data_IF_593985441073
#
_entry.id   IF_593985441073
#
_cell.length_a   1.000
_cell.length_b   1.000
_cell.length_c   1.000
_cell.angle_alpha   90.00
_cell.angle_beta   90.00
_cell.angle_gamma   90.00
#
_symmetry.space_group_name_H-M   'P 1'
#
loop_
_entity.id
_entity.type
_entity.pdbx_description
1 polymer ?
#
# COMPACT_ATOMS: atom_id res chain seq x y z
N UNK A 1 12.56 2.09 -18.26
CA UNK A 1 12.44 1.76 -16.09
C UNK A 1 13.09 2.64 -15.87
N UNK A 2 12.47 3.54 -14.82
CA UNK A 2 13.00 4.47 -14.29
C UNK A 2 14.50 4.05 -13.37
N UNK A 3 15.26 4.25 -13.36
CA UNK A 3 16.82 3.75 -12.82
C UNK A 3 16.88 4.42 -10.98
N UNK A 4 15.71 5.62 -11.04
CA UNK A 4 15.46 5.61 -9.58
C UNK A 4 15.11 4.51 -8.83
N UNK A 5 14.19 3.65 -8.96
CA UNK A 5 13.99 2.46 -8.43
C UNK A 5 15.04 1.58 -8.31
N UNK A 6 16.50 1.44 -8.75
CA UNK A 6 17.19 0.79 -8.93
C UNK A 6 17.93 1.04 -6.98
N UNK A 7 18.27 -0.13 -6.25
CA UNK A 7 18.34 -0.22 -5.00
C UNK A 7 17.31 0.44 -4.19
N UNK A 8 16.43 0.78 -4.36
CA UNK A 8 15.23 1.32 -3.54
C UNK A 8 14.22 0.03 -3.44
N UNK A 9 13.78 0.00 -1.78
CA UNK A 9 12.98 -0.69 -1.61
C UNK A 9 11.41 -0.31 -1.21
N UNK A 10 10.42 -0.74 -2.67
CA UNK A 10 8.92 -0.53 -2.35
C UNK A 10 8.46 -1.46 -1.46
N UNK A 11 7.64 -1.06 -0.68
CA UNK A 11 6.63 -1.32 0.17
C UNK A 11 5.20 -1.34 -0.44
N UNK A 12 4.67 -2.51 -0.58
CA UNK A 12 3.30 -2.55 -1.19
C UNK A 12 2.07 -2.68 0.25
N UNK A 13 1.48 -2.26 -0.20
CA UNK A 13 0.17 -2.06 0.74
C UNK A 13 -1.53 -2.17 0.45
N UNK A 14 -1.36 -4.00 1.07
CA UNK A 14 -2.66 -4.68 0.27
C UNK A 14 -2.04 -6.31 -1.01
N UNK A 15 -1.89 -6.95 -0.39
CA UNK A 15 -1.42 -8.36 -1.26
C UNK A 15 -2.44 -9.09 -2.05
N UNK A 16 -3.45 -8.38 -2.86
CA UNK A 16 -4.49 -9.01 -3.68
C UNK A 16 -4.07 -9.41 -4.83
N UNK A 17 -4.86 -9.39 -5.88
CA UNK A 17 -4.69 -9.79 -7.35
C UNK A 17 -3.86 -8.77 -7.90
N UNK A 18 -4.15 -7.54 -7.71
CA UNK A 18 -3.20 -6.36 -8.30
C UNK A 18 -2.05 -6.23 -7.84
N UNK A 19 -1.93 -6.05 -6.45
CA UNK A 19 -0.88 -6.28 -5.53
C UNK A 19 0.15 -7.50 -6.54
N UNK A 20 -0.33 -8.65 -6.81
CA UNK A 20 0.56 -9.81 -7.85
C UNK A 20 1.08 -9.52 -9.38
N UNK A 21 -0.17 -8.65 -9.64
CA UNK A 21 0.23 -8.34 -11.21
C UNK A 21 1.32 -7.24 -10.79
N UNK A 22 1.57 -6.14 -10.07
CA UNK A 22 2.30 -5.48 -9.69
C UNK A 22 4.00 -5.87 -9.09
N UNK A 23 4.11 -7.18 -8.04
CA UNK A 23 5.17 -7.80 -8.38
C UNK A 23 5.49 -8.29 -9.19
N UNK A 24 4.73 -8.88 -10.14
CA UNK A 24 5.47 -9.46 -11.49
C UNK A 24 6.24 -8.60 -11.94
N UNK A 25 5.82 -7.78 -12.60
CA UNK A 25 6.65 -6.69 -13.43
C UNK A 25 7.85 -5.95 -12.08
N UNK A 26 8.03 -5.97 -11.39
CA UNK A 26 8.87 -5.68 -10.44
C UNK A 26 9.87 -6.66 -10.22
N UNK A 27 9.39 -7.77 -10.17
CA UNK A 27 10.56 -9.05 -9.83
C UNK A 27 11.30 -9.53 -11.43
N UNK A 28 10.70 -8.92 -12.95
CA UNK A 28 11.08 -8.81 -14.14
C UNK A 28 12.18 -7.50 -14.01
N UNK A 29 11.83 -6.51 -13.28
CA UNK A 29 12.84 -5.56 -13.26
C UNK A 29 13.74 -5.11 -11.98
N UNK A 30 14.14 -6.55 -11.36
CA UNK A 30 14.97 -6.68 -10.32
C UNK A 30 14.57 -5.56 -9.07
N UNK A 31 13.29 -5.22 -9.10
CA UNK A 31 13.39 -4.20 -7.52
C UNK A 31 12.67 -5.08 -6.46
N UNK A 32 13.84 -4.47 -5.31
CA UNK A 32 13.19 -5.04 -4.35
C UNK A 32 11.77 -4.91 -3.70
N UNK A 33 10.74 -6.01 -3.00
CA UNK A 33 9.62 -5.63 -2.93
C UNK A 33 9.61 -6.17 -1.22
N UNK A 34 8.18 -5.30 -0.49
CA UNK A 34 7.95 -6.15 0.54
C UNK A 34 6.70 -5.72 0.55
N UNK A 35 5.26 -6.18 1.23
CA UNK A 35 4.30 -6.44 0.95
C UNK A 35 3.53 -6.30 2.05
N UNK A 36 2.44 -6.14 2.76
CA UNK A 36 1.45 -6.09 3.99
C UNK A 36 0.26 -6.41 3.73
N UNK A 37 -0.25 -7.65 4.25
CA UNK A 37 -1.85 -7.60 4.03
C UNK A 37 -2.21 -8.69 5.10
N UNK A 38 -3.33 -8.47 5.51
CA UNK A 38 -4.20 -9.37 7.10
C UNK A 38 -3.80 -10.81 6.10
N UNK A 39 -4.24 -10.89 5.17
CA UNK A 39 -4.26 -12.70 4.84
C UNK A 39 -2.80 -13.58 5.05
N UNK A 40 -2.70 -14.29 6.02
CA UNK A 40 -1.88 -15.17 5.17
C UNK A 40 -1.75 -16.20 4.57
N UNK A 41 -2.27 -16.14 3.64
CA UNK A 41 -2.49 -17.15 2.21
C UNK A 41 -2.60 -16.00 1.04
N UNK A 42 -2.26 -14.49 1.33
CA UNK A 42 -2.13 -13.51 0.43
C UNK A 42 -1.19 -14.30 -0.90
N UNK A 43 -2.37 -13.71 -2.02
CA UNK A 43 -1.30 -14.08 -3.46
C UNK A 43 -0.17 -13.59 -4.07
N UNK A 44 0.41 -12.98 -2.91
CA UNK A 44 1.47 -12.12 -3.33
C UNK A 44 2.55 -12.42 -1.94
N UNK A 45 2.65 -13.48 -1.18
CA UNK A 45 3.30 -14.35 -0.33
C UNK A 45 4.15 -14.70 -0.24
N UNK A 46 4.32 -15.84 -1.82
CA UNK A 46 5.67 -15.59 -2.74
C UNK A 46 6.49 -15.20 -3.09
N UNK A 47 5.52 -14.31 -3.80
CA UNK A 47 6.19 -13.19 -4.87
C UNK A 47 6.77 -12.46 -4.41
N UNK A 48 6.80 -11.99 -3.36
CA UNK A 48 7.03 -10.40 -2.66
C UNK A 48 8.93 -11.29 -2.11
N UNK A 49 9.60 -10.42 -1.90
CA UNK A 49 11.13 -10.44 -1.13
C UNK A 49 10.60 -10.39 0.20
N UNK A 50 9.85 -9.81 1.10
CA UNK A 50 8.98 -9.94 2.10
C UNK A 50 7.89 -9.77 2.26
N UNK A 51 7.16 -10.57 3.02
CA UNK A 51 5.89 -10.63 3.14
C UNK A 51 5.29 -10.27 4.70
N UNK A 52 4.49 -9.34 5.20
CA UNK A 52 4.55 -8.59 6.86
C UNK A 52 2.76 -9.43 6.06
N UNK A 53 2.79 -10.29 7.40
CA UNK A 53 1.23 -10.60 7.75
C UNK A 53 0.66 -9.43 8.74
N UNK A 54 -0.29 -8.59 8.41
CA UNK A 54 -0.58 -7.45 9.43
C UNK A 54 -1.64 -7.05 8.55
N UNK A 55 -2.25 -5.60 9.74
CA UNK A 55 -3.43 -5.11 9.14
C UNK A 55 -2.95 -3.88 8.67
N UNK A 56 -3.00 -3.77 7.55
CA UNK A 56 -2.61 -2.33 6.77
C UNK A 56 -3.99 -1.12 7.38
N UNK A 57 -4.99 -1.30 8.17
CA UNK A 57 -5.74 -0.20 8.47
C UNK A 57 -5.05 0.25 10.01
N UNK A 58 -4.20 -0.40 10.28
CA UNK A 58 -3.40 0.06 11.40
C UNK A 58 -2.28 0.32 11.45
N UNK A 59 -2.59 2.20 12.23
CA UNK A 59 -1.41 2.66 11.91
C UNK A 59 0.16 2.76 12.83
N UNK A 60 -0.01 1.80 13.54
CA UNK A 60 1.45 1.37 14.05
C UNK A 60 1.79 0.28 13.45
N UNK A 61 0.85 -0.58 12.66
CA UNK A 61 1.29 -1.55 11.95
C UNK A 61 1.85 -1.28 10.45
N UNK A 62 1.18 -0.56 9.91
CA UNK A 62 2.00 0.30 8.47
C UNK A 62 3.28 1.12 9.13
N UNK A 63 3.46 1.81 10.13
CA UNK A 63 4.59 2.77 10.72
C UNK A 63 5.48 1.33 10.21
N UNK A 64 5.70 0.35 11.09
CA UNK A 64 6.46 -0.96 11.64
C UNK A 64 7.28 -1.46 10.20
N UNK A 65 6.14 -1.70 9.07
CA UNK A 65 6.63 -2.34 7.87
C UNK A 65 7.42 -1.31 7.20
N UNK A 66 6.68 -0.22 7.09
CA UNK A 66 7.27 0.92 6.13
C UNK A 66 8.77 1.81 7.02
N UNK A 67 9.20 1.22 7.74
CA UNK A 67 10.28 1.40 8.27
C UNK A 67 11.82 0.79 7.54
N UNK A 68 11.46 -0.39 6.46
CA UNK A 68 12.03 -0.95 5.90
C UNK A 68 11.88 -0.54 4.51
N UNK A 69 11.15 0.75 3.80
CA UNK A 69 11.14 0.90 2.35
C UNK A 69 11.12 2.35 2.45
N UNK A 70 11.49 2.23 1.03
CA UNK A 70 12.07 3.99 0.57
C UNK A 70 10.60 4.67 0.00
N UNK A 71 9.71 3.49 -0.68
CA UNK A 71 9.01 3.92 -1.80
C UNK A 71 7.75 3.32 -1.03
N UNK A 72 6.47 3.73 -0.70
CA UNK A 72 5.43 3.10 0.01
C UNK A 72 4.29 3.48 -1.47
N UNK A 73 3.37 2.14 -2.19
CA UNK A 73 2.63 2.38 -2.70
C UNK A 73 1.16 1.48 -1.94
N UNK A 74 -0.41 1.37 -2.64
CA UNK A 74 -0.96 0.68 -2.01
C UNK A 74 -1.76 0.83 -2.79
N UNK A 75 -2.98 -0.78 -3.24
CA UNK A 75 -2.94 -1.20 -4.38
C UNK A 75 -4.94 -1.26 -3.75
N UNK A 76 -5.21 -0.97 -2.34
CA UNK A 76 -6.56 -1.15 -1.66
C UNK A 76 -6.74 0.54 -0.60
N UNK A 77 -7.92 0.64 -1.53
CA UNK A 77 -8.09 1.97 -0.06
C UNK A 77 -8.42 2.29 0.99
N UNK A 78 -8.61 0.95 1.83
CA UNK A 78 -8.61 0.64 3.04
C UNK A 78 -7.81 0.93 3.81
N UNK A 79 -6.32 1.18 3.55
CA UNK A 79 -5.07 1.92 3.73
C UNK A 79 -5.46 2.95 4.67
N UNK A 80 -4.61 2.95 6.12
CA UNK A 80 -4.26 3.90 7.31
C UNK A 80 -4.08 5.22 6.73
N UNK A 81 -4.87 5.96 6.02
CA UNK A 81 -4.80 7.47 5.92
C UNK A 81 -3.51 8.08 6.65
N UNK A 82 -4.18 8.34 7.78
CA UNK A 82 -3.22 9.14 9.18
C UNK A 82 -1.79 8.89 8.68
N UNK A 83 -1.22 7.63 8.59
CA UNK A 83 -0.14 6.36 8.83
C UNK A 83 0.85 7.28 7.56
N UNK A 84 -0.03 7.01 6.52
CA UNK A 84 0.69 7.92 5.01
C UNK A 84 1.11 9.05 5.26
N UNK A 85 0.40 9.94 5.59
CA UNK A 85 0.50 11.31 6.36
C UNK A 85 1.79 11.54 6.99
N UNK A 86 1.67 10.98 7.67
CA UNK A 86 3.37 10.77 8.61
C UNK A 86 4.34 10.60 8.01
N UNK A 87 4.24 8.93 6.95
CA UNK A 87 5.39 8.80 6.24
C UNK A 87 5.96 9.88 5.56
N UNK A 88 4.73 10.50 4.75
CA UNK A 88 4.84 11.57 3.88
C UNK A 88 6.12 13.10 4.25
N UNK A 89 5.31 13.11 5.48
CA UNK A 89 5.97 14.02 6.55
C UNK A 89 7.46 13.80 7.10
N UNK A 90 7.76 13.00 6.90
CA UNK A 90 8.94 12.23 7.49
C UNK A 90 10.26 11.66 6.21
N UNK A 91 9.14 12.28 5.14
CA UNK A 91 10.93 11.87 3.49
C UNK A 91 10.43 10.52 2.79
N UNK A 92 9.21 9.78 3.73
CA UNK A 92 8.80 8.62 2.63
C UNK A 92 8.49 9.40 1.03
N UNK A 93 8.46 8.38 0.20
CA UNK A 93 7.68 8.56 -0.98
C UNK A 93 6.67 7.54 -1.04
N UNK A 94 5.40 8.35 -1.00
CA UNK A 94 4.04 7.80 -0.75
C UNK A 94 2.94 8.00 -2.49
N UNK A 95 3.24 6.86 -2.89
CA UNK A 95 2.61 6.74 -4.64
C UNK A 95 1.36 6.10 -4.53
N UNK A 96 0.11 6.40 -4.90
CA UNK A 96 -0.45 7.89 -5.12
C UNK A 96 -0.03 8.17 -4.02
N UNK A 97 -0.40 10.54 -3.57
CA UNK A 97 -0.33 10.70 -2.24
C UNK A 97 -1.46 9.99 -1.20
N UNK A 98 -1.28 10.57 -0.06
CA UNK A 98 -2.23 10.53 0.90
C UNK A 98 -3.46 11.24 0.83
N UNK A 99 -3.08 12.74 0.13
CA UNK A 99 -4.30 13.27 -0.02
C UNK A 99 -5.49 12.58 -1.25
N UNK A 100 -4.84 12.00 -2.33
CA UNK A 100 -5.64 10.97 -3.40
C UNK A 100 -6.44 10.09 -2.82
N UNK A 101 -5.85 9.09 -1.38
CA UNK A 101 -6.67 7.92 -0.93
C UNK A 101 -7.70 8.66 -0.16
N UNK A 102 -7.24 10.02 0.86
CA UNK A 102 -8.45 10.62 1.48
C UNK A 102 -9.63 11.40 0.60
N UNK A 103 -9.18 11.84 -0.64
CA UNK A 103 -10.58 11.99 -1.40
C UNK A 103 -11.45 10.65 -1.92
N UNK A 104 -10.71 9.59 -1.94
CA UNK A 104 -11.03 8.37 -2.30
C UNK A 104 -12.51 7.76 -1.21
N UNK A 105 -11.69 7.65 -0.18
CA UNK A 105 -12.36 7.04 1.12
C UNK A 105 -13.83 8.29 1.03
N UNK A 106 -13.13 9.57 1.53
CA UNK A 106 -14.55 10.41 1.61
C UNK A 106 -15.65 9.94 0.66
N UNK A 107 -15.12 10.20 -0.60
CA UNK A 107 -16.19 10.01 -1.83
C UNK A 107 -17.23 8.22 -1.37
N UNK A 108 -16.26 7.21 -0.84
CA UNK A 108 -16.70 6.23 -0.53
C UNK A 108 -18.22 6.44 0.54
N UNK A 109 -17.76 7.02 1.41
CA UNK A 109 -18.38 7.55 2.67
C UNK A 109 -19.87 8.06 2.37
N UNK A 110 -19.39 8.74 1.58
CA UNK A 110 -20.49 9.85 0.62
C UNK A 110 -21.88 8.92 0.02
N UNK A 111 -21.19 7.68 -0.39
CA UNK A 111 -22.23 7.17 -1.47
C UNK A 111 -23.26 6.07 -0.67
N UNK A 112 -22.06 5.48 0.33
CA UNK A 112 -22.96 4.63 1.54
C UNK A 112 -24.11 5.82 2.25
N UNK A 113 -23.60 6.91 2.85
CA UNK A 113 -24.47 7.47 3.51
C UNK A 113 -25.75 7.79 2.30
N UNK A 114 -25.78 8.06 0.75
CA UNK A 114 -26.87 8.45 -0.07
C UNK A 114 -27.73 6.83 0.05
N UNK A 115 -26.54 5.86 -0.16
CA UNK A 115 -27.72 4.64 -0.38
C UNK A 115 -28.62 4.13 1.21
N UNK A 116 -27.67 4.54 2.14
CA UNK A 116 -29.03 4.00 3.51
C UNK A 116 -29.69 5.03 3.60
N UNK A 117 -29.37 6.04 3.31
CA UNK A 117 -30.70 6.78 3.21
C UNK A 117 -31.58 7.39 1.60
N UNK A 118 -31.65 6.24 1.09
CA UNK A 118 -32.52 6.36 -0.22
C UNK A 118 -32.48 7.55 -1.18
N UNK A 119 -30.93 8.32 -1.58
CA UNK A 119 -30.68 9.76 -1.86
C UNK A 119 -29.56 9.13 -3.22
#
# INVERSE_FOLDING_TARGET
>A
MDSKLFGKKLGILGGGQLGKMLLAECNKMGIYTSVLDPSPDSPCKNLANKFFCGDFKDYNTVLEFSNDCDIITFEIEHVNVEALEFLEKNGKKVYPKSKTLKIIQDKNEQKCFFKKNNI
#
